data_IF_819392565334
#
_entry.id   IF_819392565334
#
_cell.length_a   1.000
_cell.length_b   1.000
_cell.length_c   1.000
_cell.angle_alpha   90.00
_cell.angle_beta   90.00
_cell.angle_gamma   90.00
#
_symmetry.space_group_name_H-M   'P 1'
#
loop_
_entity.id
_entity.type
_entity.pdbx_description
1 polymer ?
#
# COMPACT_ATOMS: atom_id res chain seq x y z
N UNK A 1 74.58 12.20 27.82
CA UNK A 1 74.16 11.26 28.26
C UNK A 1 72.51 11.57 28.74
N UNK A 2 72.12 10.55 28.26
CA UNK A 2 69.68 11.37 28.76
C UNK A 2 69.29 12.58 27.95
N UNK A 3 68.54 11.57 26.92
CA UNK A 3 66.82 12.09 27.07
C UNK A 3 66.93 11.55 25.54
N UNK A 4 65.87 10.12 25.25
CA UNK A 4 65.36 9.73 23.87
C UNK A 4 64.79 8.59 24.05
N UNK A 5 63.79 8.26 24.70
CA UNK A 5 63.01 7.22 25.22
C UNK A 5 62.08 7.66 26.18
N UNK A 6 60.99 8.18 25.21
CA UNK A 6 59.44 8.91 26.04
C UNK A 6 58.15 8.82 25.53
N UNK A 7 58.00 7.97 24.01
CA UNK A 7 57.61 8.25 23.42
C UNK A 7 56.32 7.14 22.76
N UNK A 8 56.98 5.98 22.88
CA UNK A 8 56.65 4.60 22.73
C UNK A 8 55.95 3.90 23.44
N UNK A 9 55.63 4.17 24.78
CA UNK A 9 54.72 3.87 25.70
C UNK A 9 53.17 4.15 25.58
N UNK A 10 52.76 4.91 25.22
CA UNK A 10 51.70 5.69 25.36
C UNK A 10 51.21 5.01 24.31
N UNK A 11 51.05 4.18 23.55
CA UNK A 11 50.64 3.74 21.88
C UNK A 11 49.89 2.43 22.22
N UNK A 12 50.76 1.76 23.54
CA UNK A 12 50.21 0.09 23.70
C UNK A 12 49.24 0.14 24.31
N UNK A 13 48.97 0.88 25.51
CA UNK A 13 48.01 0.78 27.03
C UNK A 13 46.74 1.25 26.23
N UNK A 14 46.10 1.18 25.13
CA UNK A 14 44.90 1.66 24.62
C UNK A 14 44.20 0.52 24.14
N UNK A 15 44.73 -0.57 23.89
CA UNK A 15 43.64 -1.58 23.09
C UNK A 15 43.55 -2.73 23.60
N UNK A 16 43.87 -2.73 25.31
CA UNK A 16 43.22 -4.15 26.00
C UNK A 16 41.75 -4.20 26.98
N UNK A 17 41.01 -3.02 26.27
CA UNK A 17 39.77 -3.04 27.37
C UNK A 17 38.91 -3.09 26.78
N UNK A 18 38.49 -3.81 25.41
CA UNK A 18 36.73 -3.04 24.68
C UNK A 18 36.94 -5.27 24.13
N UNK A 19 36.59 -6.14 24.99
CA UNK A 19 36.04 -7.18 24.48
C UNK A 19 35.16 -7.96 25.33
N UNK A 20 34.70 -7.35 26.62
CA UNK A 20 33.86 -8.06 27.69
C UNK A 20 32.04 -7.43 27.58
N UNK A 21 32.15 -6.63 27.09
CA UNK A 21 30.22 -6.08 27.09
C UNK A 21 29.53 -5.84 26.36
N UNK A 22 29.90 -6.54 24.88
CA UNK A 22 29.04 -6.80 23.66
C UNK A 22 27.80 -7.78 24.04
N UNK A 23 27.12 -7.49 24.87
CA UNK A 23 26.58 -8.84 25.25
C UNK A 23 24.98 -8.55 25.83
N UNK A 24 24.97 -7.42 26.26
CA UNK A 24 24.11 -6.59 26.70
C UNK A 24 22.97 -5.78 26.11
N UNK A 25 23.22 -5.21 25.40
CA UNK A 25 22.33 -3.83 24.68
C UNK A 25 21.18 -4.35 23.87
N UNK A 26 20.95 -5.78 23.36
CA UNK A 26 19.71 -5.96 22.11
C UNK A 26 18.28 -6.08 23.15
N UNK A 27 18.09 -5.42 24.12
CA UNK A 27 16.88 -5.67 24.29
C UNK A 27 15.90 -4.82 24.97
N UNK A 28 16.36 -3.62 24.61
CA UNK A 28 15.46 -2.46 25.54
C UNK A 28 14.89 -1.34 24.35
N UNK A 29 15.26 -1.37 23.31
CA UNK A 29 14.19 -0.58 22.21
C UNK A 29 13.21 -0.90 21.55
N UNK A 30 12.66 -2.39 21.82
CA UNK A 30 11.44 -2.54 21.71
C UNK A 30 9.88 -2.73 22.17
N UNK A 31 9.90 -1.44 23.16
CA UNK A 31 9.42 -1.85 23.97
C UNK A 31 8.77 -0.37 24.74
N UNK A 32 9.04 0.73 24.07
CA UNK A 32 8.51 2.07 24.38
C UNK A 32 7.11 2.34 23.41
N UNK A 33 6.73 1.42 22.14
CA UNK A 33 5.79 1.84 21.32
C UNK A 33 4.45 1.80 21.81
N UNK A 34 3.83 1.22 22.92
CA UNK A 34 2.73 0.35 22.78
C UNK A 34 1.71 0.74 24.18
N UNK A 35 1.83 1.77 24.72
CA UNK A 35 1.05 2.66 25.90
C UNK A 35 0.19 4.13 25.34
N UNK A 36 0.08 4.22 23.92
CA UNK A 36 -0.84 5.30 24.05
C UNK A 36 -2.17 5.51 22.85
N UNK A 37 -2.78 4.21 22.99
CA UNK A 37 -3.77 4.28 22.10
C UNK A 37 -4.93 4.35 22.92
N UNK A 38 -5.73 5.22 23.74
CA UNK A 38 -6.37 5.52 24.33
C UNK A 38 -7.85 6.00 23.56
N UNK A 39 -8.59 4.81 23.31
CA UNK A 39 -9.49 5.05 22.57
C UNK A 39 -10.42 6.42 22.87
N UNK A 40 -11.43 6.90 22.03
CA UNK A 40 -12.33 8.56 21.42
C UNK A 40 -13.58 7.48 20.69
N UNK A 41 -15.01 7.82 21.16
CA UNK A 41 -15.31 7.32 20.11
C UNK A 41 -16.19 7.91 19.53
N UNK A 42 -15.86 7.42 17.85
CA UNK A 42 -16.10 7.46 16.36
C UNK A 42 -17.63 8.00 16.45
N UNK A 43 -18.48 8.99 16.47
CA UNK A 43 -19.66 9.27 15.72
C UNK A 43 -19.57 9.47 14.10
N UNK A 44 -20.03 8.65 13.76
CA UNK A 44 -20.63 9.03 12.11
C UNK A 44 -21.74 9.54 12.03
N UNK A 45 -22.16 10.88 10.97
CA UNK A 45 -22.88 11.28 10.46
C UNK A 45 -22.55 11.80 9.26
N UNK A 46 -23.26 11.62 8.67
CA UNK A 46 -23.55 12.17 6.98
C UNK A 46 -24.39 13.09 6.93
N UNK A 47 -23.43 14.02 5.57
CA UNK A 47 -24.14 14.86 5.49
C UNK A 47 -23.50 15.30 3.96
N UNK A 48 -23.82 15.40 2.64
CA UNK A 48 -23.51 15.87 1.67
C UNK A 48 -25.24 16.91 1.40
N UNK A 49 -24.83 18.32 0.91
CA UNK A 49 -25.51 18.69 -0.19
C UNK A 49 -25.54 19.83 -0.36
N UNK A 50 -25.31 19.69 -1.62
CA UNK A 50 -24.58 21.53 -2.09
C UNK A 50 -24.86 22.45 -2.15
N UNK A 51 -24.02 23.59 -2.19
CA UNK A 51 -24.19 25.31 -2.22
C UNK A 51 -23.33 25.45 -3.69
N UNK A 52 -24.12 25.59 -4.64
CA UNK A 52 -23.54 26.14 -5.80
C UNK A 52 -22.94 27.58 -5.93
N UNK A 53 -21.90 28.15 -6.16
CA UNK A 53 -21.31 29.69 -6.28
C UNK A 53 -19.69 28.90 -6.69
N UNK A 54 -19.74 29.75 -8.07
CA UNK A 54 -18.43 30.51 -8.57
C UNK A 54 -17.06 29.56 -8.81
N UNK A 55 -16.52 30.20 -10.22
CA UNK A 55 -15.44 29.40 -10.91
C UNK A 55 -13.97 30.18 -10.54
N UNK A 56 -13.77 29.62 -9.29
CA UNK A 56 -12.25 30.02 -8.75
C UNK A 56 -11.48 29.06 -8.71
N UNK A 57 -10.26 29.11 -9.60
CA UNK A 57 -9.41 28.55 -9.80
C UNK A 57 -8.68 26.61 -9.51
N UNK A 58 -8.78 26.34 -11.35
CA UNK A 58 -8.46 25.44 -11.37
C UNK A 58 -6.88 25.17 -11.04
N UNK A 59 -6.56 25.51 -10.56
CA UNK A 59 -5.17 25.49 -10.12
C UNK A 59 -4.33 24.02 -9.00
N UNK A 60 -5.09 24.02 -8.05
CA UNK A 60 -4.85 22.96 -7.38
C UNK A 60 -4.59 21.31 -7.53
N UNK A 61 -5.52 21.39 -8.70
CA UNK A 61 -5.35 19.79 -9.27
C UNK A 61 -3.89 18.81 -10.07
N UNK A 62 -2.81 19.91 -10.41
CA UNK A 62 -1.74 19.88 -10.86
C UNK A 62 -0.88 19.22 -9.90
N UNK A 63 -1.02 19.69 -8.33
CA UNK A 63 0.30 19.15 -7.85
C UNK A 63 0.05 17.69 -7.22
N UNK A 64 -1.27 17.17 -7.67
CA UNK A 64 -1.05 15.53 -7.28
C UNK A 64 -1.07 14.63 -8.59
N UNK A 65 -0.75 15.11 -9.88
CA UNK A 65 0.07 14.50 -10.77
C UNK A 65 1.36 14.50 -10.57
N UNK A 66 1.89 15.92 -10.17
CA UNK A 66 3.30 15.31 -9.94
C UNK A 66 4.05 14.84 -9.12
N UNK A 67 3.10 14.85 -8.05
CA UNK A 67 3.46 13.90 -6.51
C UNK A 67 3.45 11.99 -6.99
N UNK A 68 2.03 11.94 -7.83
CA UNK A 68 2.41 10.58 -8.37
C UNK A 68 3.56 10.03 -9.57
N UNK A 69 3.92 11.43 -10.33
CA UNK A 69 5.14 10.82 -11.23
C UNK A 69 6.39 10.66 -10.69
N UNK A 70 6.33 11.67 -9.15
CA UNK A 70 7.71 11.57 -8.59
C UNK A 70 7.28 10.26 -7.86
N UNK A 71 6.32 9.87 -7.23
CA UNK A 71 6.77 8.81 -6.65
C UNK A 71 6.53 7.24 -7.23
N UNK A 72 6.52 7.45 -8.66
CA UNK A 72 6.79 6.18 -9.68
C UNK A 72 8.06 5.65 -10.32
N UNK A 73 8.76 7.46 -10.04
CA UNK A 73 10.65 7.70 -10.56
C UNK A 73 10.97 7.20 -9.19
N UNK A 74 10.34 6.86 -8.08
CA UNK A 74 11.05 6.89 -7.01
C UNK A 74 11.35 5.39 -6.71
N UNK A 75 9.97 4.85 -7.30
CA UNK A 75 9.65 2.92 -7.49
C UNK A 75 10.63 2.52 -8.56
N UNK A 76 10.98 2.81 -9.47
CA UNK A 76 11.39 2.49 -10.70
C UNK A 76 13.15 2.29 -10.56
N UNK A 77 13.29 3.47 -9.59
CA UNK A 77 15.04 3.95 -8.40
C UNK A 77 15.04 2.61 -7.91
N UNK A 78 13.63 2.31 -6.85
CA UNK A 78 14.26 1.17 -5.94
C UNK A 78 14.58 -0.05 -6.41
N UNK A 79 13.86 -0.41 -8.00
CA UNK A 79 14.21 -1.65 -8.33
C UNK A 79 15.36 -1.63 -9.15
N UNK A 80 15.98 -0.23 -9.75
CA UNK A 80 16.83 -0.52 -10.13
C UNK A 80 18.00 -0.71 -8.93
N UNK A 81 17.97 -0.54 -8.23
CA UNK A 81 19.20 -0.65 -6.78
C UNK A 81 18.41 -1.92 -6.42
N UNK A 82 17.97 -2.31 -6.03
CA UNK A 82 17.56 -4.00 -5.96
C UNK A 82 18.23 -5.28 -7.08
N UNK A 83 18.04 -4.43 -8.48
CA UNK A 83 18.53 -5.37 -9.82
C UNK A 83 20.35 -4.92 -9.55
N UNK A 84 20.93 -4.10 -8.80
CA UNK A 84 21.99 -3.61 -8.97
C UNK A 84 23.39 -4.17 -7.81
N UNK A 85 22.23 -4.72 -6.57
CA UNK A 85 22.46 -5.17 -5.71
C UNK A 85 22.62 -6.39 -5.69
N UNK A 86 21.68 -7.25 -6.70
CA UNK A 86 21.62 -8.66 -6.55
C UNK A 86 23.13 -8.86 -7.37
N UNK A 87 22.77 -8.17 -8.42
CA UNK A 87 24.39 -8.19 -9.61
C UNK A 87 25.54 -8.11 -8.56
N UNK A 88 25.46 -7.54 -7.54
CA UNK A 88 27.03 -7.10 -6.97
C UNK A 88 27.15 -8.12 -6.01
N UNK A 89 25.69 -8.91 -5.16
CA UNK A 89 25.88 -10.34 -4.23
C UNK A 89 26.48 -11.47 -5.22
N UNK A 90 25.93 -11.83 -6.36
CA UNK A 90 26.68 -12.49 -7.25
C UNK A 90 28.31 -12.62 -7.73
N UNK A 91 28.79 -11.22 -7.89
CA UNK A 91 29.98 -10.83 -7.61
C UNK A 91 30.96 -11.45 -6.63
N UNK A 92 30.07 -11.25 -5.46
CA UNK A 92 30.75 -11.60 -4.57
C UNK A 92 30.51 -13.13 -4.29
N UNK A 93 29.72 -13.73 -4.57
CA UNK A 93 29.89 -14.96 -4.41
C UNK A 93 30.97 -16.12 -5.69
N UNK A 94 31.17 -15.35 -6.29
CA UNK A 94 32.24 -15.47 -7.44
C UNK A 94 33.53 -15.34 -6.93
N UNK A 95 34.09 -14.16 -6.41
CA UNK A 95 34.83 -14.15 -5.83
C UNK A 95 35.59 -14.56 -4.39
N UNK A 96 34.41 -15.20 -3.84
CA UNK A 96 34.52 -15.77 -2.91
C UNK A 96 35.26 -16.98 -3.11
N UNK A 97 34.56 -17.35 -3.95
CA UNK A 97 34.70 -19.12 -4.84
C UNK A 97 36.00 -19.31 -4.94
N UNK A 98 36.44 -18.09 -5.80
CA UNK A 98 37.82 -18.08 -6.68
C UNK A 98 38.89 -18.08 -5.60
N UNK A 99 38.71 -16.79 -4.04
CA UNK A 99 39.69 -17.16 -3.20
C UNK A 99 39.82 -18.65 -2.52
N UNK A 100 38.71 -18.90 -2.79
CA UNK A 100 39.03 -20.49 -1.44
C UNK A 100 39.89 -21.70 -2.87
N UNK A 101 39.65 -21.52 -3.66
CA UNK A 101 40.19 -21.79 -5.17
C UNK A 101 41.53 -21.96 -4.57
N UNK A 102 42.10 -20.64 -4.77
CA UNK A 102 43.58 -20.18 -4.58
C UNK A 102 43.81 -20.70 -3.39
N UNK A 103 43.22 -20.58 -2.33
CA UNK A 103 43.56 -20.80 -0.97
C UNK A 103 44.15 -22.58 -1.12
N UNK A 104 43.33 -23.17 -1.69
CA UNK A 104 43.55 -24.52 -1.69
C UNK A 104 44.55 -25.27 -2.86
N UNK A 105 44.65 -24.28 -3.55
CA UNK A 105 45.99 -24.42 -4.57
C UNK A 105 47.49 -23.86 -3.68
N UNK A 106 47.45 -23.28 -2.73
CA UNK A 106 48.06 -22.73 -1.77
C UNK A 106 48.64 -23.81 -0.94
N UNK A 107 47.62 -24.05 -0.24
CA UNK A 107 47.45 -25.09 0.71
C UNK A 107 47.93 -26.43 -0.04
N UNK A 108 47.99 -27.04 -1.23
CA UNK A 108 48.79 -28.14 -1.95
C UNK A 108 50.26 -27.49 -2.19
N UNK A 109 50.33 -26.70 -2.87
CA UNK A 109 51.67 -26.28 -3.26
C UNK A 109 52.90 -26.47 -1.77
N UNK A 110 52.15 -25.57 -0.91
CA UNK A 110 52.51 -26.37 0.50
C UNK A 110 52.90 -27.31 1.27
N UNK A 111 52.07 -28.58 1.15
CA UNK A 111 52.09 -29.52 1.07
C UNK A 111 52.71 -30.86 0.48
N UNK A 112 53.21 -29.79 -0.90
CA UNK A 112 54.35 -30.59 -1.89
C UNK A 112 55.43 -30.22 -2.36
N UNK A 113 56.10 -28.58 -1.26
CA UNK A 113 57.14 -28.11 -0.62
C UNK A 113 57.83 -29.29 0.42
N UNK A 114 58.66 -30.23 -0.77
CA UNK A 114 59.76 -31.39 -0.50
C UNK A 114 60.10 -30.44 1.28
N UNK A 115 60.19 -31.29 2.58
CA UNK A 115 60.50 -31.20 3.15
C UNK A 115 62.03 -31.17 3.05
N UNK A 116 62.52 -30.08 3.24
CA UNK A 116 63.98 -29.59 3.17
C UNK A 116 65.31 -30.71 3.63
N UNK A 117 64.48 -31.77 3.70
CA UNK A 117 64.96 -33.05 4.45
C UNK A 117 65.98 -33.86 3.18
N UNK A 118 65.84 -33.75 1.89
CA UNK A 118 66.06 -34.41 0.45
C UNK A 118 66.63 -33.65 -0.34
N UNK A 119 66.98 -32.36 -0.64
CA UNK A 119 67.64 -31.24 -0.98
C UNK A 119 68.65 -31.60 -1.22
N UNK A 120 69.37 -32.41 0.06
CA UNK A 120 71.14 -32.63 -0.13
C UNK A 120 71.38 -33.76 -1.37
N UNK A 121 70.64 -34.29 -1.49
CA UNK A 121 71.13 -35.53 -2.34
C UNK A 121 71.30 -35.01 -4.01
N UNK A 122 70.27 -34.05 -4.74
CA UNK A 122 70.31 -33.97 -6.03
C UNK A 122 71.35 -32.71 -6.73
N UNK A 123 71.89 -31.98 -5.60
CA UNK A 123 72.79 -30.93 -6.17
C UNK A 123 73.65 -30.65 -6.81
N UNK A 124 74.32 -32.15 -7.68
CA UNK A 124 75.01 -32.31 -8.27
C UNK A 124 75.28 -32.24 -10.02
N UNK A 125 73.84 -32.38 -10.59
CA UNK A 125 73.86 -32.88 -11.85
C UNK A 125 72.85 -31.81 -12.61
N UNK A 126 72.82 -30.59 -12.36
CA UNK A 126 72.00 -29.71 -13.25
C UNK A 126 72.48 -28.04 -12.95
N UNK A 127 73.52 -28.04 -13.07
CA UNK A 127 74.12 -26.43 -14.07
C UNK A 127 74.18 -26.43 -15.21
N UNK A 128 72.51 -25.56 -15.34
CA UNK A 128 72.00 -24.92 -16.25
C UNK A 128 71.64 -23.68 -16.09
N UNK A 129 72.80 -22.41 -16.14
CA UNK A 129 72.89 -21.07 -15.34
C UNK A 129 71.81 -20.72 -16.26
N UNK A 130 70.31 -20.44 -15.35
CA UNK A 130 69.58 -19.31 -15.79
C UNK A 130 69.82 -18.71 -13.90
N UNK A 131 70.01 -17.31 -14.24
CA UNK A 131 71.07 -16.64 -12.88
C UNK A 131 70.02 -16.73 -12.48
N UNK A 132 69.78 -17.39 -10.99
CA UNK A 132 68.79 -17.36 -10.04
C UNK A 132 68.52 -15.84 -9.08
N UNK A 133 69.63 -14.94 -9.52
CA UNK A 133 69.40 -13.91 -8.77
C UNK A 133 68.60 -12.74 -10.21
N UNK A 134 68.15 -13.23 -11.28
CA UNK A 134 67.12 -12.75 -11.69
C UNK A 134 65.41 -12.84 -11.40
N UNK A 135 65.54 -14.27 -10.99
CA UNK A 135 64.41 -14.65 -10.84
C UNK A 135 63.76 -13.96 -9.01
N UNK A 136 64.50 -13.47 -8.92
CA UNK A 136 64.55 -13.54 -6.97
C UNK A 136 64.44 -12.00 -7.01
N UNK A 137 65.03 -11.23 -8.11
CA UNK A 137 64.75 -9.94 -8.31
C UNK A 137 63.27 -9.62 -8.90
N UNK A 138 62.58 -10.13 -10.00
CA UNK A 138 61.55 -10.30 -10.57
C UNK A 138 60.48 -10.24 -9.77
N UNK A 139 60.78 -11.67 -8.84
CA UNK A 139 59.49 -11.90 -7.99
C UNK A 139 59.53 -10.64 -6.86
N UNK A 140 60.69 -10.03 -6.45
CA UNK A 140 60.50 -8.95 -5.36
C UNK A 140 59.90 -7.94 -6.07
N UNK A 141 59.92 -7.51 -6.91
CA UNK A 141 59.14 -6.52 -8.15
C UNK A 141 57.77 -6.35 -8.43
N UNK A 142 57.56 -8.02 -8.63
CA UNK A 142 56.20 -8.41 -8.51
C UNK A 142 55.34 -8.51 -7.50
N UNK A 143 55.88 -8.75 -6.42
CA UNK A 143 55.41 -8.41 -4.56
C UNK A 143 55.43 -6.93 -4.30
N UNK A 144 56.58 -6.30 -4.69
CA UNK A 144 55.93 -4.39 -4.40
C UNK A 144 55.20 -3.77 -5.27
N UNK A 145 54.96 -4.58 -6.05
CA UNK A 145 53.81 -4.15 -6.94
C UNK A 145 52.18 -4.83 -6.64
N UNK A 146 52.03 -6.04 -6.21
CA UNK A 146 50.90 -6.40 -5.54
C UNK A 146 50.50 -5.70 -3.81
N UNK A 147 51.76 -5.21 -3.46
CA UNK A 147 51.79 -4.27 -2.07
C UNK A 147 51.23 -3.44 -2.34
N UNK A 148 51.67 -2.54 -3.65
CA UNK A 148 51.02 -0.80 -4.25
C UNK A 148 49.57 -1.29 -4.17
N UNK A 149 49.17 -2.25 -5.39
CA UNK A 149 47.80 -2.14 -5.52
C UNK A 149 46.80 -2.86 -4.54
N UNK A 150 47.53 -3.42 -3.50
CA UNK A 150 46.83 -3.69 -2.42
C UNK A 150 47.00 -2.70 -1.50
N UNK A 151 47.41 -1.27 -1.62
CA UNK A 151 47.50 -0.27 -0.76
C UNK A 151 46.53 0.51 -1.58
N UNK A 152 46.31 0.62 -2.34
CA UNK A 152 45.57 1.43 -3.41
C UNK A 152 43.76 1.08 -3.23
N UNK A 153 43.67 -0.54 -3.29
CA UNK A 153 42.86 -1.00 -3.50
C UNK A 153 41.65 -0.80 -1.36
N UNK A 154 42.72 -1.16 -0.55
CA UNK A 154 42.51 -0.32 0.90
C UNK A 154 42.10 0.78 1.13
N UNK A 155 42.42 1.88 0.32
CA UNK A 155 42.03 3.19 -0.07
C UNK A 155 41.11 3.75 -0.50
N UNK A 156 40.57 2.94 -1.65
CA UNK A 156 39.42 3.22 -2.29
C UNK A 156 38.68 2.30 -1.71
N UNK A 157 38.65 1.48 -0.89
CA UNK A 157 37.63 0.58 -0.04
C UNK A 157 37.33 1.61 1.63
N UNK A 158 38.48 2.53 1.73
CA UNK A 158 38.32 3.27 2.81
C UNK A 158 37.15 4.28 2.38
N UNK A 159 37.38 5.64 0.89
CA UNK A 159 36.96 6.06 0.35
C UNK A 159 35.43 5.86 0.58
N UNK A 160 35.07 4.63 0.00
CA UNK A 160 33.58 3.94 -0.68
C UNK A 160 32.99 4.24 0.70
N UNK A 161 33.61 3.30 2.04
CA UNK A 161 32.99 3.32 3.30
C UNK A 161 32.35 4.41 3.55
N UNK A 162 33.60 6.11 3.47
CA UNK A 162 33.09 7.53 3.55
C UNK A 162 32.13 7.70 2.73
N UNK A 163 31.96 7.57 1.91
CA UNK A 163 30.80 8.10 1.20
C UNK A 163 29.59 7.61 1.06
N UNK A 164 29.56 6.16 1.36
CA UNK A 164 28.56 5.37 1.93
C UNK A 164 27.78 5.88 3.41
N UNK A 165 28.64 6.10 4.27
CA UNK A 165 28.34 6.48 5.32
C UNK A 165 27.59 8.18 5.58
N UNK A 166 28.42 9.02 4.01
CA UNK A 166 27.77 10.39 4.48
C UNK A 166 26.14 9.96 3.37
N UNK A 167 26.14 9.77 2.35
CA UNK A 167 24.59 9.19 1.87
C UNK A 167 23.73 8.21 2.63
N UNK A 168 24.06 7.38 3.64
CA UNK A 168 23.46 7.05 4.40
C UNK A 168 22.63 8.73 5.81
N UNK A 169 23.54 9.64 6.12
CA UNK A 169 23.39 10.28 6.78
C UNK A 169 22.37 11.23 6.13
N UNK A 170 22.59 11.59 4.86
CA UNK A 170 21.57 12.54 4.20
C UNK A 170 20.28 11.87 3.95
N UNK A 171 20.09 10.47 3.53
CA UNK A 171 18.95 9.66 3.43
C UNK A 171 18.16 10.06 5.03
N UNK A 172 18.71 10.09 5.80
CA UNK A 172 18.56 10.26 7.34
C UNK A 172 17.63 11.35 7.58
N UNK A 173 18.65 12.21 7.06
CA UNK A 173 17.60 13.79 7.44
C UNK A 173 16.28 13.85 6.17
N UNK A 174 16.87 13.55 5.04
CA UNK A 174 15.47 13.71 4.28
C UNK A 174 13.91 12.73 4.77
N UNK A 175 14.55 11.40 5.24
CA UNK A 175 13.32 11.24 6.21
C UNK A 175 12.88 11.80 7.34
N UNK A 176 13.64 12.28 7.93
CA UNK A 176 13.25 13.31 9.16
C UNK A 176 12.27 14.67 8.49
N UNK A 177 13.10 15.59 7.44
CA UNK A 177 11.85 16.48 6.66
C UNK A 177 10.75 16.23 6.53
N UNK A 178 10.55 14.81 5.88
CA UNK A 178 9.18 14.16 5.50
C UNK A 178 8.22 13.53 6.32
N UNK A 179 8.94 13.50 7.72
CA UNK A 179 8.38 13.02 9.12
C UNK A 179 7.70 14.14 9.35
N UNK A 180 8.41 15.13 9.28
CA UNK A 180 8.01 16.92 10.20
C UNK A 180 6.64 17.20 8.91
N UNK A 181 6.87 17.54 8.29
CA UNK A 181 5.92 17.64 6.75
C UNK A 181 4.53 16.67 7.37
N UNK A 182 5.08 15.27 7.27
CA UNK A 182 3.57 14.57 7.46
C UNK A 182 2.79 14.67 8.74
N UNK A 183 3.73 15.28 10.21
CA UNK A 183 3.24 15.75 11.61
C UNK A 183 2.25 17.40 11.50
N UNK A 184 2.90 18.09 9.83
CA UNK A 184 2.47 19.29 9.77
C UNK A 184 1.11 19.28 9.20
N UNK A 185 0.74 18.31 8.14
CA UNK A 185 -0.18 17.88 7.56
C UNK A 185 -1.26 17.26 8.39
N UNK A 186 -0.82 16.38 9.32
CA UNK A 186 -2.13 15.68 10.17
C UNK A 186 -2.52 16.68 11.10
N UNK A 187 -1.68 17.50 11.93
CA UNK A 187 -2.27 19.05 12.65
C UNK A 187 -2.99 19.87 11.87
N UNK A 188 -2.74 19.93 10.14
CA UNK A 188 -3.86 20.82 9.30
C UNK A 188 -4.94 19.89 9.17
N UNK A 189 -4.57 18.73 8.93
CA UNK A 189 -5.71 17.98 8.63
C UNK A 189 -7.06 17.94 9.94
N UNK A 190 -6.73 17.78 11.33
CA UNK A 190 -7.24 18.07 12.30
C UNK A 190 -8.15 19.42 12.51
N UNK A 191 -7.38 20.66 12.53
CA UNK A 191 -7.87 22.04 11.83
C UNK A 191 -9.10 21.57 11.26
N UNK A 192 -9.04 21.31 10.17
CA UNK A 192 -9.82 21.32 9.27
C UNK A 192 -11.13 19.98 9.56
N UNK A 193 -11.10 19.23 10.18
CA UNK A 193 -11.79 18.35 10.43
C UNK A 193 -12.73 19.02 11.59
N UNK A 194 -11.96 19.67 12.55
CA UNK A 194 -12.75 20.40 13.74
C UNK A 194 -13.90 21.19 12.66
N UNK A 195 -12.84 22.47 12.12
CA UNK A 195 -13.81 23.34 11.64
C UNK A 195 -15.32 22.87 10.48
N UNK A 196 -14.90 21.69 9.94
CA UNK A 196 -16.41 21.15 9.30
C UNK A 196 -17.26 20.75 10.11
N UNK A 197 -16.91 19.80 11.67
CA UNK A 197 -17.42 19.80 12.60
C UNK A 197 -18.53 21.10 13.28
N UNK A 198 -17.86 22.41 13.21
CA UNK A 198 -18.28 23.70 13.80
C UNK A 198 -19.62 24.09 12.52
N UNK A 199 -18.97 23.85 11.29
CA UNK A 199 -20.34 24.14 10.06
C UNK A 199 -21.09 23.06 10.00
N UNK A 200 -20.97 21.77 10.69
CA UNK A 200 -22.36 20.63 10.13
C UNK A 200 -23.16 20.90 11.84
N UNK A 201 -22.72 21.50 12.92
CA UNK A 201 -23.01 22.07 13.50
C UNK A 201 -24.18 23.15 13.87
N UNK A 202 -23.65 24.27 13.09
CA UNK A 202 -24.27 25.78 12.48
C UNK A 202 -25.18 25.22 11.65
N UNK A 203 -25.40 24.24 10.54
CA UNK A 203 -25.98 23.65 9.49
C UNK A 203 -27.09 22.90 9.93
N UNK A 204 -27.25 22.23 11.06
CA UNK A 204 -27.88 21.52 11.94
C UNK A 204 -28.99 22.56 12.77
N UNK A 205 -28.67 23.50 13.45
CA UNK A 205 -29.03 24.38 14.24
C UNK A 205 -29.83 25.09 13.53
N UNK A 206 -29.72 25.36 11.78
CA UNK A 206 -29.88 26.13 10.86
C UNK A 206 -31.45 25.70 9.97
N UNK A 207 -31.20 24.06 9.96
CA UNK A 207 -31.90 22.78 9.45
C UNK A 207 -33.04 23.40 10.54
N UNK A 208 -33.06 23.17 12.06
CA UNK A 208 -33.65 23.14 13.12
C UNK A 208 -35.05 24.38 12.91
N UNK A 209 -34.30 25.62 12.71
CA UNK A 209 -34.62 26.88 12.97
C UNK A 209 -35.77 26.74 11.17
N UNK A 210 -35.52 26.38 10.45
CA UNK A 210 -36.20 26.12 8.85
C UNK A 210 -37.42 25.84 9.43
N UNK A 211 -37.40 24.92 9.94
CA UNK A 211 -38.25 23.38 10.37
C UNK A 211 -39.27 24.30 11.39
N UNK A 212 -39.16 24.74 12.25
CA UNK A 212 -39.84 25.68 13.32
C UNK A 212 -40.51 26.71 12.97
N UNK A 213 -39.68 27.47 11.68
CA UNK A 213 -40.96 28.78 11.08
C UNK A 213 -41.79 27.85 10.00
N UNK A 214 -41.55 26.81 9.67
CA UNK A 214 -41.92 26.10 9.03
C UNK A 214 -43.52 25.74 9.33
N UNK A 215 -43.04 25.37 10.40
CA UNK A 215 -44.43 24.63 11.40
C UNK A 215 -44.73 26.01 12.00
N UNK A 216 -44.41 26.99 12.30
CA UNK A 216 -44.92 28.32 12.51
C UNK A 216 -45.91 28.63 11.43
N UNK A 217 -45.58 29.15 10.39
CA UNK A 217 -46.40 29.56 9.03
C UNK A 217 -47.94 28.33 8.84
N UNK A 218 -47.16 27.25 9.16
CA UNK A 218 -48.42 25.88 8.96
C UNK A 218 -49.71 26.39 9.96
N UNK A 219 -49.32 26.85 11.17
CA UNK A 219 -50.28 27.06 12.09
C UNK A 219 -51.36 28.48 12.23
N UNK A 220 -50.27 29.55 11.31
CA UNK A 220 -50.91 30.79 11.02
C UNK A 220 -52.06 30.85 10.09
N UNK A 221 -51.82 29.84 8.96
CA UNK A 221 -52.63 30.13 7.62
C UNK A 221 -53.86 28.38 7.32
N UNK A 222 -54.29 27.92 9.34
CA UNK A 222 -56.00 27.33 8.97
C UNK A 222 -57.12 28.83 9.42
N UNK A 223 -57.64 28.85 7.78
CA UNK A 223 -58.96 29.44 8.05
C UNK A 223 -59.83 28.16 8.56
N UNK A 224 -60.55 29.55 9.51
CA UNK A 224 -61.91 28.71 9.96
C UNK A 224 -62.67 28.43 8.67
N UNK A 225 -62.94 27.17 8.04
CA UNK A 225 -63.34 27.12 7.42
C UNK A 225 -64.83 25.96 7.87
N UNK A 226 -66.11 26.59 7.82
CA UNK A 226 -67.62 26.00 7.96
C UNK A 226 -67.23 24.65 7.58
N UNK A 227 -68.47 23.80 8.39
CA UNK A 227 -68.87 22.57 8.32
C UNK A 227 -69.75 22.08 6.86
N UNK A 228 -68.63 21.54 5.93
CA UNK A 228 -69.05 21.48 4.36
C UNK A 228 -68.78 20.15 4.03
N UNK A 229 -69.93 18.97 4.13
CA UNK A 229 -69.54 18.11 3.95
C UNK A 229 -69.17 17.90 2.53
N UNK A 230 -68.38 16.52 3.00
CA UNK A 230 -68.19 15.63 1.95
C UNK A 230 -67.63 15.42 0.31
N UNK A 231 -66.23 15.61 0.76
CA UNK A 231 -65.69 14.46 -0.69
C UNK A 231 -64.47 14.01 -0.01
N UNK A 232 -64.11 12.90 0.98
CA UNK A 232 -62.59 12.19 1.34
C UNK A 232 -62.43 11.78 0.31
N UNK A 233 -61.12 13.06 -0.94
CA UNK A 233 -60.23 12.27 -1.99
C UNK A 233 -59.61 11.74 -0.90
N UNK A 234 -59.15 10.30 -0.42
CA UNK A 234 -58.27 9.42 0.16
C UNK A 234 -56.85 9.96 -0.96
N UNK A 235 -55.82 10.89 -0.33
CA UNK A 235 -54.80 10.97 -0.54
C UNK A 235 -53.86 9.40 -0.50
N UNK A 236 -54.20 8.79 -2.04
CA UNK A 236 -53.09 7.61 -1.90
C UNK A 236 -51.91 7.89 -2.18
N UNK A 237 -51.37 7.01 -0.78
CA UNK A 237 -49.86 7.39 -0.43
C UNK A 237 -49.10 6.95 -2.05
N UNK A 238 -48.69 7.95 -2.66
CA UNK A 238 -48.34 7.75 -3.92
C UNK A 238 -46.42 7.64 -3.49
N UNK A 239 -46.31 6.42 -2.81
CA UNK A 239 -45.02 5.56 -2.84
C UNK A 239 -44.56 4.95 -4.22
N UNK A 240 -43.77 5.45 -5.20
CA UNK A 240 -43.86 4.83 -6.40
C UNK A 240 -43.40 3.28 -6.33
N UNK A 241 -44.30 2.58 -7.39
CA UNK A 241 -44.44 1.13 -7.42
C UNK A 241 -42.88 0.81 -7.93
N UNK A 242 -42.84 -0.50 -7.48
CA UNK A 242 -41.42 -1.17 -7.91
C UNK A 242 -41.89 -1.76 -9.29
N UNK A 243 -40.90 -1.62 -10.73
CA UNK A 243 -41.59 -1.96 -12.12
C UNK A 243 -40.43 -3.06 -11.82
N UNK A 244 -40.80 -4.31 -12.76
CA UNK A 244 -40.01 -5.50 -12.87
C UNK A 244 -39.38 -4.95 -14.21
N UNK A 245 -38.49 -5.45 -14.62
CA UNK A 245 -37.53 -5.19 -15.13
C UNK A 245 -37.26 -5.81 -16.53
N UNK A 246 -38.03 -6.74 -17.58
CA UNK A 246 -38.04 -7.85 -18.26
C UNK A 246 -37.21 -7.64 -19.48
N UNK A 247 -36.65 -6.28 -20.30
CA UNK A 247 -35.42 -6.10 -21.38
C UNK A 247 -34.50 -7.03 -21.39
N UNK A 248 -34.17 -7.67 -22.08
CA UNK A 248 -32.91 -8.47 -22.81
C UNK A 248 -31.91 -7.59 -22.90
N UNK A 249 -30.96 -7.37 -23.22
CA UNK A 249 -29.60 -7.51 -23.58
C UNK A 249 -28.57 -7.97 -24.04
N UNK A 250 -28.27 -7.83 -25.25
CA UNK A 250 -27.23 -9.12 -25.32
C UNK A 250 -26.19 -8.79 -24.59
N UNK A 251 -25.30 -10.48 -24.31
CA UNK A 251 -24.09 -10.27 -23.10
C UNK A 251 -23.40 -9.79 -23.89
N UNK A 252 -22.18 -8.93 -23.04
CA UNK A 252 -20.65 -8.57 -23.54
C UNK A 252 -19.61 -9.32 -23.81
N UNK A 253 -18.70 -9.14 -24.64
CA UNK A 253 -17.61 -10.55 -24.73
C UNK A 253 -17.07 -10.51 -23.54
N UNK A 254 -16.94 -9.66 -22.63
CA UNK A 254 -16.24 -9.79 -21.61
C UNK A 254 -16.80 -10.49 -20.25
N UNK A 255 -16.33 -10.84 -19.05
CA UNK A 255 -16.27 -11.03 -18.06
C UNK A 255 -16.80 -10.35 -16.57
N UNK A 256 -17.26 -10.96 -15.82
CA UNK A 256 -17.64 -9.57 -14.70
C UNK A 256 -16.52 -9.47 -14.12
N UNK A 257 -15.44 -10.01 -14.25
CA UNK A 257 -13.88 -9.51 -13.43
C UNK A 257 -12.94 -8.70 -14.43
N UNK A 258 -13.32 -8.72 -15.85
CA UNK A 258 -12.43 -7.46 -16.35
C UNK A 258 -12.33 -6.33 -15.85
N UNK A 259 -11.58 -5.63 -16.89
CA UNK A 259 -11.33 -4.36 -16.44
C UNK A 259 -11.80 -3.46 -16.52
N UNK A 260 -12.74 -3.92 -17.55
CA UNK A 260 -13.73 -2.87 -18.38
C UNK A 260 -15.19 -2.99 -17.56
N UNK A 261 -15.45 -3.64 -16.82
CA UNK A 261 -16.38 -3.89 -15.31
C UNK A 261 -16.13 -3.20 -13.97
N UNK A 262 -14.84 -3.09 -14.09
CA UNK A 262 -14.30 -2.63 -12.43
C UNK A 262 -13.83 -1.21 -12.86
N UNK A 263 -13.65 0.00 -14.35
CA UNK A 263 -13.40 0.63 -14.88
C UNK A 263 -15.12 1.44 -14.59
N UNK A 264 -16.10 0.44 -15.20
CA UNK A 264 -17.59 1.00 -15.11
C UNK A 264 -18.31 1.26 -13.58
N UNK A 265 -17.72 0.43 -12.63
CA UNK A 265 -18.18 0.39 -11.47
C UNK A 265 -17.27 1.63 -10.58
N UNK A 266 -15.83 1.85 -11.08
CA UNK A 266 -15.36 3.10 -10.75
C UNK A 266 -15.91 4.69 -11.31
N UNK A 267 -16.82 4.57 -12.52
CA UNK A 267 -17.17 5.68 -12.87
C UNK A 267 -18.40 5.77 -12.06
N UNK A 268 -19.23 5.01 -11.65
CA UNK A 268 -20.90 4.87 -11.07
C UNK A 268 -20.85 5.25 -9.91
N UNK A 269 -19.64 5.40 -9.23
CA UNK A 269 -19.54 5.75 -7.63
C UNK A 269 -18.37 6.08 -7.01
N UNK A 270 -17.91 7.01 -6.63
CA UNK A 270 -17.25 7.44 -5.95
C UNK A 270 -16.78 6.76 -4.44
N UNK A 271 -17.97 6.69 -4.15
CA UNK A 271 -17.94 5.57 -2.80
C UNK A 271 -17.36 4.55 -2.65
N UNK A 272 -16.02 4.30 -2.05
CA UNK A 272 -15.14 3.48 -2.71
C UNK A 272 -15.75 2.05 -1.53
N UNK A 273 -16.33 2.30 -0.57
CA UNK A 273 -17.31 1.46 0.38
C UNK A 273 -17.97 0.39 -0.47
N UNK A 274 -18.84 1.12 -1.03
CA UNK A 274 -20.11 0.61 -1.61
C UNK A 274 -19.69 0.26 -2.97
N UNK A 275 -18.41 0.80 -3.41
CA UNK A 275 -17.96 -0.24 -4.92
C UNK A 275 -17.26 -1.62 -4.25
N UNK A 276 -16.50 -1.85 -3.22
CA UNK A 276 -15.86 -2.91 -2.42
C UNK A 276 -17.26 -3.95 -2.25
N UNK A 277 -18.64 -3.68 -1.80
CA UNK A 277 -19.82 -4.13 -1.94
C UNK A 277 -20.36 -4.80 -3.16
N UNK A 278 -20.12 -3.56 -3.85
CA UNK A 278 -20.67 -4.44 -4.87
C UNK A 278 -20.01 -5.12 -5.62
N UNK A 279 -18.64 -5.14 -5.47
CA UNK A 279 -17.86 -5.86 -6.36
C UNK A 279 -17.77 -7.58 -5.10
N UNK A 280 -17.86 -7.42 -4.12
CA UNK A 280 -17.93 -8.81 -3.08
C UNK A 280 -18.88 -9.36 -3.40
N UNK A 281 -20.29 -8.86 -3.75
CA UNK A 281 -21.69 -9.43 -4.46
C UNK A 281 -21.11 -9.74 -5.28
N UNK A 282 -20.92 -8.96 -6.38
CA UNK A 282 -20.99 -9.78 -8.00
C UNK A 282 -19.79 -11.36 -7.81
N UNK A 283 -18.43 -11.34 -7.12
CA UNK A 283 -18.05 -11.94 -6.77
C UNK A 283 -18.32 -13.38 -6.18
N UNK A 284 -19.50 -13.44 -5.10
CA UNK A 284 -19.92 -14.02 -4.07
C UNK A 284 -21.22 -15.19 -5.49
N UNK A 285 -21.79 -13.77 -5.84
CA UNK A 285 -22.69 -14.25 -7.07
C UNK A 285 -22.21 -15.36 -7.87
N UNK A 286 -21.12 -15.05 -8.68
CA UNK A 286 -20.89 -15.47 -9.63
C UNK A 286 -19.64 -16.87 -8.90
N UNK A 287 -19.34 -16.95 -8.18
CA UNK A 287 -18.41 -18.13 -7.30
C UNK A 287 -19.61 -19.17 -6.53
N UNK A 288 -20.47 -19.63 -7.83
CA UNK A 288 -21.81 -20.00 -7.01
C UNK A 288 -20.98 -21.87 -6.76
N UNK A 289 -20.37 -21.94 -6.89
CA UNK A 289 -19.52 -23.54 -6.61
C UNK A 289 -19.01 -23.42 -5.17
N UNK A 290 -18.55 -22.25 -4.88
CA UNK A 290 -18.04 -22.50 -3.43
C UNK A 290 -19.40 -22.94 -2.39
N UNK A 291 -19.11 -24.04 -2.01
CA UNK A 291 -19.95 -24.53 -1.42
C UNK A 291 -20.77 -23.59 -0.16
N UNK A 292 -21.96 -22.95 -0.27
CA UNK A 292 -22.83 -22.18 0.64
C UNK A 292 -22.37 -22.58 2.23
N UNK A 293 -22.60 -24.16 2.09
CA UNK A 293 -22.48 -24.36 3.73
C UNK A 293 -20.48 -24.38 4.27
N UNK A 294 -20.08 -23.94 3.42
CA UNK A 294 -18.61 -23.14 4.06
C UNK A 294 -18.64 -22.09 4.09
N UNK A 295 -19.33 -21.11 4.23
CA UNK A 295 -19.60 -19.62 4.06
C UNK A 295 -21.02 -19.16 5.12
N UNK A 296 -21.09 -19.25 6.26
CA UNK A 296 -21.80 -18.95 7.09
C UNK A 296 -22.81 -17.60 7.42
N UNK A 297 -23.31 -17.10 8.20
CA UNK A 297 -24.17 -15.28 7.76
C UNK A 297 -23.68 -14.26 8.63
N UNK A 298 -23.78 -13.06 7.55
CA UNK A 298 -23.11 -11.83 7.80
C UNK A 298 -24.14 -10.96 8.35
N UNK A 299 -24.08 -9.92 9.11
CA UNK A 299 -24.69 -8.48 9.31
C UNK A 299 -23.86 -7.82 8.62
N UNK A 300 -24.86 -6.65 8.32
CA UNK A 300 -24.50 -5.67 7.25
C UNK A 300 -23.74 -4.92 8.75
N UNK A 301 -24.03 -4.27 9.83
CA UNK A 301 -22.81 -3.98 10.75
C UNK A 301 -21.91 -4.54 11.12
N UNK A 302 -21.02 -5.38 10.56
CA UNK A 302 -20.11 -5.79 10.35
C UNK A 302 -19.04 -5.40 8.96
N UNK A 303 -19.34 -4.98 8.18
CA UNK A 303 -19.11 -4.37 6.95
C UNK A 303 -18.66 -2.67 7.90
N UNK A 304 -19.00 -2.26 8.31
CA UNK A 304 -18.66 -0.91 9.28
C UNK A 304 -17.62 -1.06 10.35
N UNK A 305 -17.30 -1.92 10.70
CA UNK A 305 -15.79 -2.27 11.30
C UNK A 305 -14.45 -2.71 11.03
N UNK A 306 -14.77 -3.64 9.88
CA UNK A 306 -13.78 -4.97 8.86
C UNK A 306 -12.95 -3.79 8.24
N UNK A 307 -11.21 -3.06 9.29
CA UNK A 307 -10.09 -3.27 8.28
C UNK A 307 -9.79 -5.02 7.95
N UNK A 308 -9.61 -4.91 6.99
CA UNK A 308 -9.81 -6.17 5.68
C UNK A 308 -8.85 -7.46 6.10
N UNK A 309 -8.52 -7.36 7.35
CA UNK A 309 -7.58 -8.52 7.89
C UNK A 309 -8.46 -10.27 8.58
N UNK A 310 -9.75 -9.30 8.82
CA UNK A 310 -9.89 -11.07 9.62
C UNK A 310 -11.87 -10.79 8.91
N UNK A 311 -12.06 -11.64 7.76
CA UNK A 311 -13.40 -12.18 7.76
C UNK A 311 -13.56 -13.63 7.87
N UNK A 312 -14.11 -13.71 8.78
CA UNK A 312 -14.33 -14.97 9.33
C UNK A 312 -15.40 -15.79 8.53
N UNK A 313 -15.18 -17.08 8.31
CA UNK A 313 -15.85 -18.21 7.37
C UNK A 313 -17.15 -17.95 7.58
N UNK A 314 -18.37 -17.34 7.85
CA UNK A 314 -19.73 -17.36 8.52
C UNK A 314 -20.55 -16.43 8.41
N UNK A 315 -20.64 -16.20 6.66
CA UNK A 315 -21.49 -15.04 6.15
C UNK A 315 -22.20 -15.12 4.90
N UNK A 316 -23.97 -15.01 5.28
CA UNK A 316 -24.68 -15.11 3.98
C UNK A 316 -24.88 -13.97 3.53
N UNK A 317 -24.45 -13.45 2.24
CA UNK A 317 -24.15 -12.62 1.02
C UNK A 317 -25.90 -12.56 1.11
N UNK A 318 -26.08 -10.99 1.49
CA UNK A 318 -27.79 -11.03 0.59
C UNK A 318 -27.64 -11.61 -0.54
N UNK A 319 -29.45 -12.05 -1.00
CA UNK A 319 -29.94 -12.59 -1.80
C UNK A 319 -29.90 -12.11 -3.03
N UNK A 320 -29.75 -10.43 -2.78
CA UNK A 320 -29.85 -9.15 -3.81
C UNK A 320 -29.14 -8.40 -3.42
N UNK A 321 -29.33 -7.09 -4.12
CA UNK A 321 -28.07 -5.70 -3.95
C UNK A 321 -29.45 -5.04 -4.14
N UNK A 322 -29.41 -3.84 -3.24
CA UNK A 322 -30.13 -3.02 -3.77
C UNK A 322 -29.44 -1.34 -3.77
N UNK A 323 -29.76 -0.55 -4.83
CA UNK A 323 -28.64 0.37 -5.67
C UNK A 323 -29.80 1.95 -5.70
N UNK A 324 -29.69 2.66 -4.12
CA UNK A 324 -30.52 3.75 -4.26
C UNK A 324 -30.00 4.76 -4.96
N UNK A 325 -30.89 5.40 -5.50
CA UNK A 325 -31.03 6.80 -5.83
C UNK A 325 -29.98 6.91 -7.34
N UNK A 326 -29.78 5.86 -7.90
CA UNK A 326 -29.09 5.79 -9.07
C UNK A 326 -29.22 7.12 -10.37
N UNK A 327 -28.40 7.76 -11.14
CA UNK A 327 -28.39 8.30 -12.59
C UNK A 327 -29.36 7.23 -13.44
N UNK A 328 -29.89 7.97 -14.67
CA UNK A 328 -30.56 7.19 -15.08
C UNK A 328 -29.43 6.23 -15.93
N UNK A 329 -28.25 6.70 -16.33
CA UNK A 329 -27.48 6.09 -16.98
C UNK A 329 -26.61 5.19 -16.29
N UNK A 330 -26.56 4.72 -15.10
CA UNK A 330 -25.66 4.42 -14.48
C UNK A 330 -26.59 2.90 -14.14
N UNK A 331 -28.20 3.14 -13.77
CA UNK A 331 -29.23 2.48 -13.91
C UNK A 331 -28.90 1.60 -15.25
N UNK A 332 -28.82 2.16 -16.43
CA UNK A 332 -28.95 1.56 -17.85
C UNK A 332 -27.85 0.77 -17.95
N UNK A 333 -26.70 0.91 -17.96
CA UNK A 333 -25.29 0.34 -17.21
C UNK A 333 -25.72 -0.64 -17.13
N UNK A 334 -26.02 -0.90 -15.44
CA UNK A 334 -26.07 -2.27 -15.09
C UNK A 334 -27.20 -2.96 -16.10
N UNK A 335 -28.30 -2.23 -16.81
CA UNK A 335 -29.41 -3.22 -17.30
C UNK A 335 -28.65 -3.61 -18.28
N UNK A 336 -27.63 -3.18 -18.97
CA UNK A 336 -27.08 -3.18 -20.34
C UNK A 336 -26.13 -3.89 -19.89
N UNK A 337 -25.60 -4.14 -19.05
CA UNK A 337 -23.72 -4.77 -19.41
C UNK A 337 -23.78 -5.86 -17.83
N UNK A 338 -24.05 -5.48 -16.91
CA UNK A 338 -24.33 -6.44 -15.75
C UNK A 338 -24.76 -7.23 -15.52
N UNK A 339 -26.20 -6.99 -15.75
CA UNK A 339 -27.66 -7.83 -15.25
C UNK A 339 -27.37 -8.68 -16.80
N UNK A 340 -26.82 -8.65 -18.35
CA UNK A 340 -26.80 -10.11 -19.41
C UNK A 340 -25.86 -10.92 -18.90
N UNK A 341 -24.42 -10.08 -18.30
CA UNK A 341 -23.32 -11.08 -17.85
C UNK A 341 -23.47 -12.35 -16.81
N UNK A 342 -24.38 -11.18 -15.28
CA UNK A 342 -24.97 -11.96 -14.61
C UNK A 342 -25.97 -12.90 -14.97
N UNK A 343 -26.86 -13.28 -16.20
CA UNK A 343 -27.68 -13.89 -16.55
C UNK A 343 -26.86 -15.10 -17.38
N UNK A 344 -25.48 -14.39 -17.81
CA UNK A 344 -25.23 -16.00 -18.58
C UNK A 344 -23.91 -17.00 -17.49
N UNK A 345 -23.83 -16.34 -16.69
CA UNK A 345 -22.77 -16.91 -15.93
C UNK A 345 -23.29 -17.73 -15.08
N UNK A 346 -24.48 -17.30 -14.13
CA UNK A 346 -25.21 -18.26 -13.49
C UNK A 346 -26.10 -19.20 -13.87
N UNK A 347 -26.17 -20.08 -12.77
CA UNK A 347 -27.41 -21.31 -12.93
C UNK A 347 -28.64 -20.84 -12.62
N UNK A 348 -28.72 -19.19 -12.15
CA UNK A 348 -29.64 -18.62 -11.38
C UNK A 348 -30.57 -17.82 -12.17
N UNK A 349 -31.82 -17.71 -11.62
CA UNK A 349 -32.73 -16.48 -12.30
C UNK A 349 -32.82 -15.31 -11.72
N UNK A 350 -32.53 -14.32 -12.39
CA UNK A 350 -31.94 -12.66 -12.18
C UNK A 350 -33.40 -12.19 -12.10
N UNK A 351 -33.94 -11.44 -11.06
CA UNK A 351 -34.89 -10.39 -11.52
C UNK A 351 -34.32 -9.12 -10.96
N UNK A 352 -34.73 -8.34 -11.93
CA UNK A 352 -34.30 -6.69 -11.59
C UNK A 352 -35.51 -6.19 -11.21
N UNK A 353 -36.01 -5.30 -10.59
CA UNK A 353 -36.94 -4.17 -10.28
C UNK A 353 -36.38 -2.90 -10.19
N UNK A 354 -36.33 -1.95 -10.97
CA UNK A 354 -36.08 -0.63 -10.82
C UNK A 354 -37.61 -0.23 -10.14
N UNK A 355 -37.43 1.24 -9.69
CA UNK A 355 -38.52 2.21 -9.24
C UNK A 355 -37.93 3.61 -9.00
N UNK A 356 -38.69 4.68 -10.13
CA UNK A 356 -38.85 5.87 -10.18
C UNK A 356 -38.68 7.07 -9.39
N UNK A 357 -37.92 7.52 -9.04
CA UNK A 357 -38.23 8.78 -7.45
C UNK A 357 -38.99 9.68 -7.81
N UNK A 358 -39.87 10.30 -7.22
CA UNK A 358 -40.84 11.78 -7.33
C UNK A 358 -39.94 12.78 -8.13
N UNK A 359 -38.42 13.08 -7.85
CA UNK A 359 -37.73 13.71 -8.62
C UNK A 359 -37.95 13.57 -9.85
N UNK A 360 -38.05 12.70 -10.40
CA UNK A 360 -38.03 12.29 -11.77
C UNK A 360 -37.12 11.94 -12.33
N UNK A 361 -35.95 11.87 -11.77
CA UNK A 361 -34.32 11.97 -12.67
C UNK A 361 -33.64 10.48 -11.97
N UNK A 362 -34.17 10.00 -10.64
CA UNK A 362 -33.11 9.46 -10.00
C UNK A 362 -33.96 7.94 -9.98
N UNK A 363 -33.33 6.75 -10.17
CA UNK A 363 -33.89 5.54 -9.79
C UNK A 363 -33.33 4.77 -8.79
N UNK A 364 -34.31 3.83 -8.09
CA UNK A 364 -33.79 2.95 -7.54
C UNK A 364 -33.33 1.62 -8.14
N UNK A 365 -32.24 0.62 -8.05
CA UNK A 365 -32.57 -0.33 -8.72
C UNK A 365 -32.41 -1.32 -7.97
N UNK A 366 -33.11 -2.84 -7.92
CA UNK A 366 -32.29 -3.91 -7.27
C UNK A 366 -32.57 -5.15 -7.93
N UNK A 367 -30.84 -5.63 -8.13
CA UNK A 367 -30.95 -7.02 -8.48
C UNK A 367 -31.00 -7.97 -7.18
N UNK A 368 -32.23 -9.21 -7.62
CA UNK A 368 -32.14 -10.33 -6.78
C UNK A 368 -31.79 -11.67 -7.64
N UNK A 369 -31.35 -12.32 -6.95
CA UNK A 369 -30.60 -13.62 -7.41
C UNK A 369 -31.34 -14.86 -6.95
N UNK A 370 -32.69 -15.37 -7.62
CA UNK A 370 -33.15 -16.67 -6.80
C UNK A 370 -32.78 -17.85 -7.76
N UNK A 371 -32.96 -19.07 -6.96
CA UNK A 371 -33.20 -20.41 -7.34
C UNK A 371 -33.78 -20.61 -8.43
N UNK A 372 -32.92 -21.59 -9.64
CA UNK A 372 -33.81 -22.08 -10.78
C UNK A 372 -34.63 -23.50 -10.17
N UNK A 373 -36.02 -23.17 -10.17
CA UNK A 373 -36.62 -23.90 -10.37
C UNK A 373 -36.49 -25.16 -10.66
#
# INVERSE_FOLDING_TARGET
>A
MWQKNGLVERLNASTKGEEADNNKGASILSREFQDSLVMMPKKEQERENSTESEPEDTMENKNGETAKVELKAAEDKILQLEGDLLDAEEVICHLKAEKLQALRQVEKLSRQSPSRSTLTKLQNDQADLMDGNQEAEMWKEKAKMVENELSIAKQSLMAAQQQHRVECNELIEVVREQEQEISKLKTDLWKSEERIGDIEDENRLLVDLIKENTQEESRECQPELDEGSGTEEIARDMTPEWTEEWIRHPTPAFDLDSPEVQYLLYTWTSNVRKLQYIRLWLAHVVNDKVDRKKLGKISLKQLETASLEMIEPGSHFPIGVELPRLAPEVKDGFLTLIVPLLRKQLDRSIQVHSRKYNDGVHFDLRIRTLPRN
#
